data_IF_950733190266
#
_entry.id   IF_950733190266
#
_cell.length_a   1.000
_cell.length_b   1.000
_cell.length_c   1.000
_cell.angle_alpha   90.00
_cell.angle_beta   90.00
_cell.angle_gamma   90.00
#
_symmetry.space_group_name_H-M   'P 1'
#
loop_
_entity.id
_entity.type
_entity.pdbx_description
1 polymer ?
#
# COMPACT_ATOMS: atom_id res chain seq x y z
N UNK A 1 -7.70 -6.99 -1.83
CA UNK A 1 -7.13 -5.65 -1.57
C UNK A 1 -6.35 -5.36 -0.48
N UNK A 2 -6.99 -4.34 0.76
CA UNK A 2 -6.36 -4.28 1.91
C UNK A 2 -5.36 -5.05 2.33
N UNK A 3 -5.88 -6.21 2.41
CA UNK A 3 -4.47 -7.78 3.06
C UNK A 3 -3.46 -8.05 1.65
N UNK A 4 -3.54 -7.48 1.02
CA UNK A 4 -2.81 -7.84 -0.08
C UNK A 4 -1.65 -6.85 0.29
N UNK A 5 -2.18 -5.31 0.39
CA UNK A 5 -1.24 -4.54 0.63
C UNK A 5 -0.30 -4.75 1.25
N UNK A 6 -0.87 -5.44 3.17
CA UNK A 6 -0.51 -5.40 3.99
C UNK A 6 0.82 -7.04 4.04
N UNK A 7 0.41 -7.67 3.75
CA UNK A 7 0.96 -9.03 2.75
C UNK A 7 2.30 -8.39 2.42
N UNK A 8 2.30 -7.96 1.27
CA UNK A 8 3.04 -7.65 0.16
C UNK A 8 3.72 -6.38 1.21
N UNK A 9 3.79 -5.47 2.54
CA UNK A 9 4.59 -4.96 3.13
C UNK A 9 5.20 -5.78 3.77
N UNK A 10 4.60 -6.46 4.55
CA UNK A 10 5.24 -7.57 5.01
C UNK A 10 6.54 -8.07 4.59
N UNK A 11 5.95 -8.77 3.56
CA UNK A 11 7.35 -9.65 2.88
C UNK A 11 8.42 -8.49 2.41
N UNK A 12 7.81 -7.61 1.99
CA UNK A 12 8.89 -6.22 1.95
C UNK A 12 10.14 -6.28 3.29
N UNK A 13 9.38 -6.46 4.48
CA UNK A 13 10.25 -5.74 5.36
C UNK A 13 10.83 -7.19 6.04
N UNK A 14 10.45 -8.76 5.76
CA UNK A 14 11.29 -9.90 5.55
C UNK A 14 12.32 -8.92 4.35
N UNK A 15 12.17 -9.04 3.43
CA UNK A 15 13.34 -8.38 2.47
C UNK A 15 14.52 -7.86 3.08
N UNK A 16 14.25 -6.68 3.73
CA UNK A 16 14.52 -5.78 3.99
C UNK A 16 15.77 -6.52 5.38
N UNK A 17 15.05 -6.88 6.09
CA UNK A 17 15.80 -7.60 7.20
C UNK A 17 16.65 -8.56 7.31
N UNK A 18 16.22 -9.36 5.87
CA UNK A 18 17.25 -10.51 5.28
C UNK A 18 18.28 -9.44 4.48
N UNK A 19 18.14 -8.42 3.89
CA UNK A 19 18.95 -8.04 3.43
C UNK A 19 20.41 -7.37 4.06
N UNK A 20 19.63 -6.94 5.32
CA UNK A 20 20.77 -6.38 6.39
C UNK A 20 21.47 -7.24 6.88
N UNK A 21 21.05 -8.76 7.45
CA UNK A 21 21.36 -10.28 7.62
C UNK A 21 21.93 -10.66 7.13
N UNK A 22 22.69 -10.54 5.58
CA UNK A 22 23.16 -11.17 4.75
C UNK A 22 24.64 -11.07 4.65
N UNK A 23 25.65 -11.53 4.83
CA UNK A 23 27.14 -11.62 4.87
C UNK A 23 27.18 -11.96 3.68
N UNK A 24 26.32 -12.98 2.63
CA UNK A 24 27.12 -13.55 1.39
C UNK A 24 26.09 -12.46 0.31
N UNK A 25 26.75 -12.40 -1.18
CA UNK A 25 26.36 -11.64 -1.96
C UNK A 25 25.34 -12.16 -2.58
N UNK A 26 25.14 -13.80 -2.39
CA UNK A 26 24.15 -14.48 -3.33
C UNK A 26 22.97 -14.50 -1.84
N UNK A 27 22.82 -14.29 -0.99
CA UNK A 27 21.93 -14.06 0.20
C UNK A 27 21.36 -12.88 0.08
N UNK A 28 21.87 -11.73 0.06
CA UNK A 28 21.90 -10.42 -0.60
C UNK A 28 20.68 -10.03 -2.19
N UNK A 29 21.32 -11.25 -3.01
CA UNK A 29 20.37 -11.43 -3.99
C UNK A 29 18.92 -11.97 -4.15
N UNK A 30 19.00 -13.00 -2.91
CA UNK A 30 17.81 -13.56 -2.78
C UNK A 30 17.03 -12.40 -2.17
N UNK A 31 17.47 -11.74 -0.98
CA UNK A 31 16.87 -10.62 -0.20
C UNK A 31 15.83 -10.14 -1.28
N UNK A 32 16.92 -9.41 -2.27
CA UNK A 32 16.29 -8.27 -3.49
C UNK A 32 15.24 -8.99 -3.56
N UNK A 33 15.41 -10.25 -3.95
CA UNK A 33 13.94 -10.72 -5.05
C UNK A 33 12.84 -10.99 -4.53
N UNK A 34 13.00 -11.74 -3.07
CA UNK A 34 11.94 -11.43 -1.77
C UNK A 34 10.93 -10.05 -1.75
N UNK A 35 11.99 -9.41 -1.21
CA UNK A 35 11.73 -7.57 -1.89
C UNK A 35 11.07 -6.92 -2.75
N UNK A 36 11.71 -7.27 -4.30
CA UNK A 36 10.90 -6.82 -5.52
C UNK A 36 9.44 -7.73 -5.77
N UNK A 37 9.38 -8.84 -5.32
CA UNK A 37 8.09 -9.68 -5.04
C UNK A 37 6.76 -8.84 -4.37
N UNK A 38 7.58 -8.49 -3.02
CA UNK A 38 6.77 -8.08 -1.91
C UNK A 38 6.78 -6.18 -2.39
N UNK A 39 7.13 -5.71 -2.78
CA UNK A 39 6.52 -4.24 -3.35
C UNK A 39 6.20 -4.16 -4.55
N UNK A 40 6.02 -5.13 -5.44
CA UNK A 40 5.35 -5.36 -6.63
C UNK A 40 3.95 -5.74 -6.13
N UNK A 41 3.43 -6.50 -4.98
CA UNK A 41 2.54 -7.12 -4.67
C UNK A 41 1.59 -5.84 -3.68
N UNK A 42 2.33 -4.87 -3.07
CA UNK A 42 1.81 -4.16 -2.57
C UNK A 42 1.60 -2.61 -3.56
N UNK A 43 2.55 -2.32 -4.06
CA UNK A 43 2.06 -1.41 -5.25
C UNK A 43 1.16 -1.88 -5.91
N UNK A 44 0.89 -2.83 -6.90
CA UNK A 44 -0.20 -3.10 -7.29
C UNK A 44 -1.62 -3.53 -6.63
N UNK A 45 -1.51 -3.64 -5.57
CA UNK A 45 -2.81 -3.93 -4.60
C UNK A 45 -3.37 -2.47 -4.46
N UNK A 46 -1.97 -1.71 -3.85
CA UNK A 46 -2.39 0.05 -3.26
C UNK A 46 -2.79 0.75 -4.66
N UNK A 47 -2.35 0.79 -5.68
CA UNK A 47 -3.08 1.58 -7.11
C UNK A 47 -4.46 1.05 -7.33
N UNK A 48 -4.71 -0.18 -7.57
CA UNK A 48 -5.90 -0.89 -7.09
C UNK A 48 -6.98 -0.29 -6.30
N UNK A 49 -6.99 -0.01 -5.34
CA UNK A 49 -7.33 0.63 -3.98
C UNK A 49 -7.78 2.35 -4.25
N UNK A 50 -6.46 2.81 -4.90
CA UNK A 50 -6.31 4.48 -5.00
C UNK A 50 -7.62 4.62 -6.17
N UNK A 51 -7.08 3.90 -7.05
CA UNK A 51 -7.91 4.11 -8.59
C UNK A 51 -9.65 3.21 -8.16
N UNK A 52 -9.86 2.67 -7.43
CA UNK A 52 -11.25 2.12 -6.87
C UNK A 52 -11.98 3.31 -5.94
N UNK A 53 -11.44 4.05 -5.12
CA UNK A 53 -11.86 4.93 -4.17
C UNK A 53 -12.01 6.32 -4.98
N UNK A 54 -11.04 6.43 -6.26
CA UNK A 54 -11.08 8.17 -6.59
C UNK A 54 -12.31 7.56 -7.36
N UNK A 55 -13.44 8.88 -7.93
CA UNK A 55 -14.38 9.03 -9.00
C UNK A 55 -13.80 9.26 -10.06
N UNK A 56 -14.22 8.54 -11.15
CA UNK A 56 -13.65 8.64 -12.64
C UNK A 56 -13.50 10.08 -13.60
N UNK A 57 -14.11 11.00 -12.90
CA UNK A 57 -13.09 12.43 -13.21
C UNK A 57 -12.41 13.20 -12.38
N UNK A 58 -11.43 12.30 -11.72
CA UNK A 58 -10.40 12.82 -11.10
C UNK A 58 -9.19 11.50 -11.24
N UNK A 59 -9.71 10.49 -11.40
CA UNK A 59 -8.40 9.54 -11.99
C UNK A 59 -7.03 10.16 -12.02
N UNK A 60 -7.23 10.63 -13.35
CA UNK A 60 -6.03 11.55 -13.90
C UNK A 60 -5.18 12.40 -13.09
N UNK A 61 -5.70 12.99 -11.96
CA UNK A 61 -5.26 13.64 -11.23
C UNK A 61 -4.62 13.22 -10.20
N UNK A 62 -5.57 12.44 -9.33
CA UNK A 62 -4.61 11.14 -8.26
C UNK A 62 -3.18 10.23 -8.96
N UNK A 63 -3.62 9.95 -10.23
CA UNK A 63 -2.77 8.81 -10.64
C UNK A 63 -1.31 9.94 -10.85
N UNK A 64 -1.36 11.04 -11.19
CA UNK A 64 -0.57 12.31 -11.59
C UNK A 64 0.05 12.57 -10.31
N UNK A 65 -0.69 12.57 -9.17
CA UNK A 65 -0.24 13.08 -7.78
C UNK A 65 0.35 11.83 -7.16
N UNK A 66 0.20 10.64 -7.14
CA UNK A 66 0.89 9.76 -7.19
C UNK A 66 2.52 9.33 -7.84
N UNK A 67 2.58 9.51 -8.79
CA UNK A 67 3.72 9.51 -10.02
C UNK A 67 4.32 10.93 -9.57
N UNK A 68 4.01 11.86 -9.08
CA UNK A 68 5.19 13.05 -8.75
C UNK A 68 5.50 12.83 -7.48
N UNK A 69 4.59 12.15 -6.77
CA UNK A 69 4.81 11.61 -5.58
C UNK A 69 6.08 10.78 -5.22
N UNK A 70 5.83 9.91 -6.17
CA UNK A 70 7.10 8.52 -6.47
C UNK A 70 7.97 9.17 -6.84
N UNK A 71 8.01 10.01 -7.69
CA UNK A 71 9.25 10.97 -8.46
C UNK A 71 9.87 11.76 -7.07
N UNK A 72 9.80 12.26 -6.31
CA UNK A 72 9.70 12.83 -5.11
C UNK A 72 10.52 11.82 -4.66
N UNK A 73 10.08 10.93 -3.88
CA UNK A 73 10.63 9.56 -2.98
C UNK A 73 11.60 9.34 -3.95
N UNK A 74 11.82 8.86 -5.08
CA UNK A 74 13.39 8.90 -5.85
C UNK A 74 14.24 9.65 -5.67
N UNK A 75 14.12 10.56 -5.22
CA UNK A 75 15.19 11.41 -5.21
C UNK A 75 15.28 11.66 -3.58
N UNK A 76 14.25 11.62 -2.99
CA UNK A 76 14.55 11.90 -1.42
C UNK A 76 15.21 10.36 -0.88
N UNK A 77 15.01 9.22 -0.95
CA UNK A 77 15.47 8.03 -0.75
C UNK A 77 16.89 7.59 -0.66
N UNK A 78 17.64 7.93 -1.96
CA UNK A 78 18.92 8.02 -1.87
C UNK A 78 19.89 8.89 -0.89
N UNK A 79 19.37 10.17 -0.89
CA UNK A 79 19.73 11.43 -0.28
C UNK A 79 19.49 11.02 1.51
N UNK A 80 18.26 10.44 2.07
CA UNK A 80 17.97 9.76 3.27
C UNK A 80 18.45 8.51 3.87
N UNK A 81 18.87 7.92 2.37
CA UNK A 81 19.95 6.35 2.80
C UNK A 81 21.83 7.15 2.74
N UNK A 82 22.07 7.72 2.20
CA UNK A 82 23.75 8.23 2.17
C UNK A 82 23.27 9.18 3.82
N UNK A 83 22.50 9.73 4.43
CA UNK A 83 22.50 10.06 5.43
C UNK A 83 22.89 9.16 6.51
N UNK A 84 21.68 8.11 6.58
CA UNK A 84 21.80 7.46 7.64
C UNK A 84 23.05 6.14 7.74
N UNK A 85 23.11 6.08 6.36
CA UNK A 85 24.83 5.70 5.91
C UNK A 85 26.38 6.15 6.98
N UNK A 86 25.95 7.18 6.73
CA UNK A 86 27.15 7.96 7.34
C UNK A 86 27.25 8.44 8.64
N UNK A 87 26.03 8.41 9.47
CA UNK A 87 25.45 8.45 10.67
C UNK A 87 25.38 7.60 11.26
N UNK A 88 25.18 6.42 10.76
CA UNK A 88 24.88 5.16 11.81
C UNK A 88 25.13 4.36 11.23
N UNK A 89 26.39 3.98 9.84
CA UNK A 89 26.84 2.91 9.42
C UNK A 89 25.88 1.77 8.47
N UNK A 90 26.69 0.56 7.94
CA UNK A 90 26.09 -0.12 6.84
C UNK A 90 24.93 -0.69 7.05
N UNK A 91 24.27 -0.94 8.35
CA UNK A 91 22.91 -1.63 8.48
C UNK A 91 21.80 -0.37 8.72
N UNK A 92 21.99 0.85 9.02
CA UNK A 92 21.13 1.52 8.69
C UNK A 92 20.01 2.22 8.15
N UNK A 93 20.68 2.09 6.53
CA UNK A 93 19.59 2.21 5.44
C UNK A 93 18.59 1.30 5.62
N UNK A 94 19.27 0.20 5.65
CA UNK A 94 18.23 -0.85 5.46
C UNK A 94 17.08 -1.42 6.80
N UNK A 95 17.75 -0.85 7.88
CA UNK A 95 16.78 -0.92 8.94
C UNK A 95 15.80 0.24 9.01
N UNK A 96 16.19 1.96 8.49
CA UNK A 96 15.21 2.57 7.98
C UNK A 96 14.36 2.92 7.01
N UNK A 97 14.71 1.91 6.16
CA UNK A 97 13.83 1.45 5.18
C UNK A 97 12.63 0.68 5.45
N UNK A 98 13.14 -0.58 6.28
CA UNK A 98 12.10 -1.59 7.25
C UNK A 98 11.08 -0.67 7.50
N UNK A 99 11.63 -0.21 8.70
CA UNK A 99 10.88 1.16 9.63
C UNK A 99 9.73 2.28 8.47
N UNK A 100 10.04 2.95 7.74
CA UNK A 100 9.46 3.56 6.72
C UNK A 100 8.64 2.34 6.10
N UNK A 101 8.83 0.92 5.59
CA UNK A 101 7.72 0.35 4.86
C UNK A 101 6.48 0.05 6.15
N UNK A 102 6.66 -0.56 7.28
CA UNK A 102 5.88 -1.01 8.00
C UNK A 102 5.15 0.88 8.91
N UNK A 103 5.47 1.56 8.67
CA UNK A 103 4.94 2.84 9.42
C UNK A 103 4.17 3.16 7.85
N UNK A 104 4.61 3.47 6.74
CA UNK A 104 3.41 2.99 5.68
C UNK A 104 2.03 2.39 5.46
N UNK A 105 2.58 1.19 5.79
CA UNK A 105 1.80 -0.25 5.99
C UNK A 105 0.69 0.20 7.57
N UNK A 106 1.24 0.69 8.49
CA UNK A 106 0.01 1.23 9.78
C UNK A 106 -0.76 1.99 9.32
N UNK A 107 -0.22 3.49 8.68
CA UNK A 107 -0.82 4.41 8.09
C UNK A 107 -1.73 4.03 7.13
N UNK A 108 -1.66 3.26 6.31
CA UNK A 108 -2.54 2.72 5.63
C UNK A 108 -3.88 2.05 5.66
N UNK A 109 -3.72 0.81 6.56
CA UNK A 109 -4.33 0.22 7.40
C UNK A 109 -5.24 1.05 8.47
N UNK A 110 -5.01 1.92 8.89
CA UNK A 110 -5.51 3.35 9.25
C UNK A 110 -6.66 4.32 8.40
N UNK A 111 -6.35 4.35 7.44
CA UNK A 111 -6.60 5.10 5.88
C UNK A 111 -7.74 4.35 5.69
N UNK A 112 -7.52 3.13 5.33
CA UNK A 112 -8.73 2.51 4.32
C UNK A 112 -10.17 1.99 5.40
N UNK A 113 -10.01 1.80 6.61
CA UNK A 113 -11.50 1.55 7.31
C UNK A 113 -11.97 2.62 7.04
N UNK A 114 -12.04 4.33 6.66
CA UNK A 114 -13.37 5.22 6.41
C UNK A 114 -13.62 4.50 4.71
N UNK A 115 -13.03 4.15 3.85
CA UNK A 115 -13.40 3.63 2.53
C UNK A 115 -14.57 2.49 2.21
N UNK A 116 -14.32 1.85 3.61
CA UNK A 116 -15.33 0.48 3.91
C UNK A 116 -16.98 1.15 3.68
N UNK A 117 -16.84 2.25 5.06
CA UNK A 117 -18.09 2.63 5.35
C UNK A 117 -18.82 3.30 4.00
N UNK A 118 -18.10 4.45 3.26
CA UNK A 118 -18.88 4.92 2.21
C UNK A 118 -19.23 4.14 1.03
N UNK A 119 -18.63 3.00 1.02
CA UNK A 119 -18.87 1.67 -0.12
C UNK A 119 -20.43 1.27 0.55
N UNK A 120 -20.24 0.59 1.72
CA UNK A 120 -21.43 -0.04 2.45
C UNK A 120 -22.43 1.27 2.27
N UNK A 121 -22.45 2.51 2.78
CA UNK A 121 -23.70 3.23 2.81
C UNK A 121 -23.97 3.25 1.02
N UNK A 122 -23.77 3.17 -0.16
CA UNK A 122 -24.27 3.33 -1.53
C UNK A 122 -24.82 1.74 -1.75
N UNK A 123 -24.97 0.79 -1.22
CA UNK A 123 -25.35 -0.72 -1.41
C UNK A 123 -26.81 -0.79 -0.28
N UNK A 124 -26.77 0.01 -0.29
CA UNK A 124 -28.37 0.36 0.45
C UNK A 124 -29.11 1.04 -0.55
N UNK A 125 -29.42 0.23 -1.69
CA UNK A 125 -30.82 1.21 -2.45
C UNK A 125 -31.92 0.86 -1.67
N UNK A 126 -32.68 1.36 -0.45
CA UNK A 126 -33.66 1.19 0.12
C UNK A 126 -34.41 0.23 -0.62
N UNK A 127 -34.64 -1.28 0.50
CA UNK A 127 -36.11 -2.37 0.07
C UNK A 127 -36.74 -1.49 1.08
N UNK A 128 -37.44 -0.73 0.44
CA UNK A 128 -38.69 -0.12 0.26
C UNK A 128 -39.78 -1.30 0.51
N UNK A 129 -40.39 -2.18 1.62
CA UNK A 129 -41.24 -2.61 0.81
C UNK A 129 -42.17 -2.54 0.56
N UNK A 130 -42.70 -2.59 -0.52
CA UNK A 130 -43.65 -1.94 -1.36
C UNK A 130 -44.55 -3.32 -1.35
N UNK A 131 -45.10 -3.97 0.10
CA UNK A 131 -45.84 -4.83 0.10
C UNK A 131 -47.93 -4.36 -0.10
N UNK A 132 -47.63 -3.44 -1.10
CA UNK A 132 -48.85 -3.04 -1.59
C UNK A 132 -49.90 -3.32 -2.95
N UNK A 133 -49.02 -4.77 -3.52
CA UNK A 133 -50.14 -5.06 -4.50
C UNK A 133 -50.62 -6.24 -4.15
N UNK A 134 -51.19 -6.69 -3.39
CA UNK A 134 -51.55 -7.98 -3.11
C UNK A 134 -53.11 -8.23 -2.20
N UNK A 135 -54.09 -6.86 -2.70
CA UNK A 135 -55.64 -6.96 -2.23
C UNK A 135 -56.27 -5.80 -3.33
N UNK A 136 -57.19 -6.10 -4.55
CA UNK A 136 -58.00 -5.71 -5.52
C UNK A 136 -58.08 -6.39 -6.67
N UNK A 137 -58.63 -8.16 -6.94
CA UNK A 137 -59.47 -8.58 -7.40
C UNK A 137 -59.73 -9.53 -6.56
N UNK A 138 -61.53 -9.32 -6.43
CA UNK A 138 -62.26 -10.42 -6.50
C UNK A 138 -63.49 -9.13 -6.04
#
# INVERSE_FOLDING_TARGET
ELQMVLGGALLSAVGFVSAASSASPRGFAAALAILAVGTALSKSAAAALILNASARHRSGQVSGAVDALEACCRVLSPLGAAFAFESFGREAPLAAACSLCLAGAAVFAEATPQSNARIRSKTEPGFSTDSSVAKKSR
#
